data_IF_031467289627
#
_entry.id   IF_031467289627
#
_cell.length_a   1.000
_cell.length_b   1.000
_cell.length_c   1.000
_cell.angle_alpha   90.00
_cell.angle_beta   90.00
_cell.angle_gamma   90.00
#
_symmetry.space_group_name_H-M   'P 1'
#
loop_
_entity.id
_entity.type
_entity.pdbx_description
1 polymer ?
#
# COMPACT_ATOMS: atom_id res chain seq x y z
N UNK A 1 -22.56 14.40 -7.12
CA UNK A 1 -21.97 12.94 -7.21
C UNK A 1 -23.52 12.54 -6.18
N UNK A 2 -23.78 11.32 -6.73
CA UNK A 2 -24.44 10.36 -5.59
C UNK A 2 -23.77 9.93 -4.16
N UNK A 3 -24.23 10.57 -3.13
CA UNK A 3 -23.72 9.84 -1.29
C UNK A 3 -23.82 8.11 -1.68
N UNK A 4 -22.50 7.68 -1.46
CA UNK A 4 -23.21 5.93 -1.40
C UNK A 4 -23.75 5.42 -0.40
N UNK A 5 -24.63 4.66 -0.51
CA UNK A 5 -25.68 3.85 0.26
C UNK A 5 -25.05 3.40 1.23
N UNK A 6 -25.87 3.18 2.59
CA UNK A 6 -25.08 2.63 4.02
C UNK A 6 -24.49 1.32 3.36
N UNK A 7 -24.83 0.65 2.61
CA UNK A 7 -24.67 -0.76 2.09
C UNK A 7 -23.34 -0.55 1.50
N UNK A 8 -22.99 0.09 0.81
CA UNK A 8 -21.92 0.82 -0.28
C UNK A 8 -20.45 1.35 0.70
N UNK A 9 -21.15 1.84 2.11
CA UNK A 9 -19.92 2.31 2.92
C UNK A 9 -19.53 1.15 3.65
N UNK A 10 -20.15 0.22 4.16
CA UNK A 10 -19.99 -0.91 4.78
C UNK A 10 -19.31 -1.91 3.74
N UNK A 11 -19.59 -1.96 2.45
CA UNK A 11 -19.01 -3.25 2.00
C UNK A 11 -17.69 -2.35 1.23
N UNK A 12 -17.42 -1.08 1.22
CA UNK A 12 -15.89 -0.28 1.32
C UNK A 12 -14.63 -0.56 2.07
N UNK A 13 -15.73 -0.81 3.64
CA UNK A 13 -15.00 -0.70 4.60
C UNK A 13 -14.65 -1.93 5.00
N UNK A 14 -15.22 -3.01 4.30
CA UNK A 14 -14.89 -4.54 4.85
C UNK A 14 -13.65 -4.88 3.90
N UNK A 15 -13.74 -4.44 2.68
CA UNK A 15 -12.80 -4.46 1.91
C UNK A 15 -11.52 -4.25 2.29
N UNK A 16 -11.76 -2.64 2.66
CA UNK A 16 -10.38 -2.05 3.37
C UNK A 16 -9.95 -2.52 4.14
N UNK A 17 -10.60 -3.54 5.57
CA UNK A 17 -10.42 -3.98 6.28
C UNK A 17 -9.38 -5.55 5.64
N UNK A 18 -10.07 -5.84 4.80
CA UNK A 18 -9.44 -7.17 4.52
C UNK A 18 -7.78 -6.99 3.69
N UNK A 19 -8.16 -5.87 3.04
CA UNK A 19 -6.71 -5.29 2.10
C UNK A 19 -5.45 -5.33 3.40
N UNK A 20 -5.73 -4.31 4.84
CA UNK A 20 -5.31 -3.90 5.79
C UNK A 20 -4.65 -5.36 6.26
N UNK A 21 -5.72 -6.13 6.56
CA UNK A 21 -4.84 -7.57 7.48
C UNK A 21 -4.66 -8.26 6.53
N UNK A 22 -4.29 -8.71 5.13
CA UNK A 22 -3.41 -9.43 4.55
C UNK A 22 -2.16 -8.19 4.13
N UNK A 23 -2.16 -6.88 4.52
CA UNK A 23 -0.62 -6.20 4.05
C UNK A 23 -0.03 -6.50 5.78
N UNK A 24 -0.85 -6.76 6.92
CA UNK A 24 -0.17 -6.78 8.23
C UNK A 24 0.45 -8.06 8.53
N UNK A 25 0.45 -9.06 7.61
CA UNK A 25 1.10 -10.31 7.78
C UNK A 25 2.26 -10.44 6.80
N UNK A 26 2.17 -9.61 6.16
CA UNK A 26 3.55 -9.13 4.99
C UNK A 26 4.31 -8.06 5.44
N UNK A 27 4.17 -6.99 6.08
CA UNK A 27 5.17 -5.95 6.59
C UNK A 27 5.02 -5.66 8.18
N UNK A 28 5.70 -5.28 8.46
CA UNK A 28 5.61 -4.93 10.00
C UNK A 28 5.04 -3.50 10.52
N UNK A 29 4.23 -3.29 9.76
CA UNK A 29 2.92 -2.19 9.99
C UNK A 29 1.63 -3.11 10.08
N UNK A 30 1.13 -2.53 11.10
CA UNK A 30 -0.21 -2.99 11.61
C UNK A 30 -1.20 -2.73 10.13
N UNK A 31 -2.58 -3.69 10.52
CA UNK A 31 -3.86 -2.97 9.53
C UNK A 31 -4.20 -1.78 9.79
N UNK A 32 -3.88 -0.99 11.05
CA UNK A 32 -4.66 0.04 11.28
C UNK A 32 -3.37 0.98 10.31
N UNK A 33 -2.36 0.81 10.57
CA UNK A 33 -1.02 1.59 10.11
C UNK A 33 -1.62 1.95 8.58
N UNK A 34 -1.53 0.65 7.72
CA UNK A 34 -2.11 0.49 6.61
C UNK A 34 -2.83 1.69 6.04
N UNK A 35 -4.09 1.09 6.72
CA UNK A 35 -5.45 1.84 6.25
C UNK A 35 -5.38 3.23 6.82
N UNK A 36 -4.21 3.99 7.45
CA UNK A 36 -4.15 5.26 7.81
C UNK A 36 -3.06 5.94 6.86
N UNK A 37 -2.54 4.88 6.48
CA UNK A 37 -1.04 5.83 5.34
C UNK A 37 -1.94 5.25 3.84
N UNK A 38 -2.78 4.48 3.94
CA UNK A 38 -3.24 4.16 2.46
C UNK A 38 -4.82 4.19 2.56
N UNK A 39 -5.87 5.23 2.44
CA UNK A 39 -6.93 5.68 2.80
C UNK A 39 -7.58 5.55 1.61
N UNK A 40 -7.21 5.52 0.28
CA UNK A 40 -7.81 5.60 -1.06
C UNK A 40 -7.88 4.33 -1.77
N UNK A 41 -8.13 4.10 -2.71
CA UNK A 41 -7.82 2.83 -3.55
C UNK A 41 -7.26 2.53 -4.40
N UNK A 42 -6.66 3.94 -5.05
CA UNK A 42 -5.22 4.58 -5.81
C UNK A 42 -4.29 3.97 -4.81
N UNK A 43 -4.15 4.15 -3.71
CA UNK A 43 -3.03 4.61 -3.07
C UNK A 43 -2.75 2.72 -2.50
N UNK A 44 -3.81 2.30 -2.28
CA UNK A 44 -3.40 1.28 -2.21
C UNK A 44 -3.05 -0.15 -3.20
N UNK A 45 -3.50 0.39 -4.70
CA UNK A 45 -2.99 -0.52 -5.43
C UNK A 45 -1.65 -0.16 -6.17
N UNK A 46 -1.17 1.55 -5.76
CA UNK A 46 0.41 1.83 -5.65
C UNK A 46 1.08 0.75 -4.79
N UNK A 47 0.71 0.57 -3.80
CA UNK A 47 1.22 -0.68 -2.40
C UNK A 47 1.72 -1.75 -3.00
N UNK A 48 0.33 -2.14 -3.60
CA UNK A 48 0.31 -4.00 -3.90
C UNK A 48 1.77 -4.16 -5.27
N UNK A 49 1.72 -3.07 -6.20
CA UNK A 49 2.72 -2.66 -7.03
C UNK A 49 3.54 -3.13 -6.38
N UNK A 50 4.00 -2.08 -5.81
CA UNK A 50 5.68 -1.93 -4.74
C UNK A 50 5.95 -3.54 -3.98
N UNK A 51 5.05 -4.05 -3.75
CA UNK A 51 4.80 -5.42 -2.64
C UNK A 51 5.04 -6.24 -3.73
N UNK A 52 4.28 -6.43 -4.52
CA UNK A 52 4.77 -7.41 -5.92
C UNK A 52 5.86 -7.38 -6.58
N UNK A 53 6.85 -6.13 -6.30
CA UNK A 53 8.12 -6.36 -6.18
C UNK A 53 8.98 -6.55 -5.87
N UNK A 54 9.18 -6.02 -4.75
CA UNK A 54 9.55 -6.74 -3.25
C UNK A 54 9.87 -7.86 -2.80
N UNK A 55 8.52 -8.40 -2.97
CA UNK A 55 8.56 -9.81 -2.87
C UNK A 55 8.30 -10.64 -3.86
N UNK A 56 8.99 -10.45 -4.92
CA UNK A 56 9.46 -11.30 -5.87
C UNK A 56 10.52 -11.79 -5.76
N UNK A 57 10.64 -13.47 -6.34
CA UNK A 57 12.18 -14.04 -6.24
C UNK A 57 13.00 -13.57 -7.03
N UNK A 58 13.44 -12.31 -7.75
CA UNK A 58 14.21 -11.63 -8.35
C UNK A 58 15.58 -10.98 -7.58
N UNK A 59 16.53 -11.04 -8.62
CA UNK A 59 17.31 -10.41 -7.23
C UNK A 59 17.62 -9.30 -6.75
N UNK A 60 18.35 -8.37 -6.42
CA UNK A 60 18.38 -6.97 -6.28
C UNK A 60 18.43 -5.87 -7.35
N UNK A 61 19.16 -6.32 -8.46
CA UNK A 61 19.67 -5.73 -9.03
C UNK A 61 18.35 -5.78 -10.16
N UNK A 62 17.79 -6.56 -10.35
CA UNK A 62 16.53 -7.01 -10.86
C UNK A 62 14.99 -6.12 -10.37
N UNK A 63 14.91 -6.07 -8.91
CA UNK A 63 14.15 -5.32 -8.21
C UNK A 63 14.21 -3.63 -8.22
N UNK A 64 15.50 -3.65 -8.67
CA UNK A 64 15.47 -2.41 -8.18
C UNK A 64 15.64 -1.68 -10.20
N UNK A 65 15.92 -1.96 -11.45
CA UNK A 65 15.62 -2.46 -12.67
C UNK A 65 13.77 -2.35 -12.81
N UNK A 66 12.85 -2.97 -12.18
CA UNK A 66 11.67 -3.16 -12.25
C UNK A 66 11.10 -1.76 -11.58
N UNK A 67 11.53 -1.82 -10.56
CA UNK A 67 10.90 -0.43 -9.33
C UNK A 67 11.23 0.99 -10.15
N UNK A 68 12.51 1.28 -10.82
CA UNK A 68 12.82 2.39 -11.90
C UNK A 68 11.83 2.30 -12.79
N UNK A 69 11.30 1.21 -13.83
CA UNK A 69 10.44 1.19 -15.31
C UNK A 69 9.33 1.34 -14.25
N UNK A 70 8.95 0.81 -13.26
CA UNK A 70 7.28 1.05 -12.72
C UNK A 70 7.40 2.42 -11.50
N UNK A 71 8.60 3.52 -11.85
CA UNK A 71 8.54 4.51 -10.57
C UNK A 71 7.15 4.99 -10.82
N UNK A 72 6.93 5.31 -11.94
CA UNK A 72 5.54 6.78 -11.99
C UNK A 72 3.81 6.02 -10.89
N UNK A 73 4.07 4.06 -11.43
CA UNK A 73 2.99 3.42 -10.65
C UNK A 73 2.98 3.46 -8.86
N UNK A 74 4.34 3.60 -8.26
CA UNK A 74 4.56 3.10 -7.28
C UNK A 74 5.14 4.02 -6.12
N UNK A 75 5.81 5.45 -6.76
CA UNK A 75 6.33 6.58 -6.27
C UNK A 75 5.47 6.85 -4.93
N UNK A 76 4.41 7.12 -4.93
CA UNK A 76 3.39 7.46 -4.34
C UNK A 76 3.67 6.56 -2.86
N UNK A 77 3.44 5.49 -2.86
CA UNK A 77 3.30 4.11 -2.08
C UNK A 77 5.18 4.55 -1.38
N UNK A 78 6.31 4.62 -2.13
CA UNK A 78 7.37 4.46 -1.22
C UNK A 78 7.61 6.09 -0.70
N UNK A 79 7.01 7.23 -0.83
CA UNK A 79 7.02 8.28 -0.33
C UNK A 79 6.38 8.13 0.77
N UNK A 80 5.40 7.55 1.05
CA UNK A 80 4.66 7.30 2.35
C UNK A 80 5.53 6.42 2.85
N UNK A 81 5.48 5.29 2.48
CA UNK A 81 6.35 3.76 3.29
C UNK A 81 7.70 5.35 4.17
N UNK A 82 8.55 5.83 3.39
CA UNK A 82 9.46 6.35 4.04
C UNK A 82 9.47 7.52 4.74
N UNK A 83 8.25 8.23 4.67
CA UNK A 83 8.11 9.25 5.59
C UNK A 83 7.30 8.69 7.10
N UNK A 84 6.72 7.90 6.73
CA UNK A 84 6.60 6.98 7.88
C UNK A 84 7.56 6.51 8.73
N UNK A 85 8.86 6.02 8.23
CA UNK A 85 9.44 5.38 8.47
C UNK A 85 10.64 6.15 9.29
N UNK A 86 10.67 7.80 8.18
CA UNK A 86 11.31 8.97 8.59
C UNK A 86 10.96 9.65 10.23
N UNK A 87 9.51 9.23 10.19
CA UNK A 87 9.38 10.18 10.94
C UNK A 87 9.88 9.92 12.65
N UNK A 88 10.18 8.26 12.85
CA UNK A 88 10.73 7.80 13.65
C UNK A 88 12.31 7.49 13.96
N UNK A 89 13.21 8.64 13.09
CA UNK A 89 14.52 8.67 13.40
C UNK A 89 14.89 10.03 13.65
N UNK A 90 13.60 10.29 14.41
CA UNK A 90 13.66 12.29 15.46
C UNK A 90 13.96 11.58 16.89
#
# INVERSE_FOLDING_TARGET
MPKPSPIGEIADAETRQEFADALSRHTSLTAKEVQDLFPKKADQEELLELLKIVSSAANDNEKKARLIERIGDVAGAVIKITKKVSTGLG
#
